data_IF_960829866893
#
_entry.id   IF_960829866893
#
_cell.length_a   1.000
_cell.length_b   1.000
_cell.length_c   1.000
_cell.angle_alpha   90.00
_cell.angle_beta   90.00
_cell.angle_gamma   90.00
#
_symmetry.space_group_name_H-M   'P 1'
#
loop_
_entity.id
_entity.type
_entity.pdbx_description
1 polymer ?
#
# COMPACT_ATOMS: atom_id res chain seq x y z
N UNK A 1 0.31 4.13 -4.41
CA UNK A 1 0.96 3.25 -5.19
C UNK A 1 2.13 3.79 -4.80
N UNK A 2 2.97 2.83 -4.69
CA UNK A 2 4.54 2.55 -4.06
C UNK A 2 5.68 2.45 -5.41
N UNK A 3 6.83 3.46 -5.04
CA UNK A 3 7.71 3.15 -5.77
C UNK A 3 8.50 1.77 -5.48
N UNK A 4 9.63 1.76 -6.82
CA UNK A 4 10.25 0.38 -6.72
C UNK A 4 11.09 0.42 -5.02
N UNK A 5 11.40 -1.03 -4.31
CA UNK A 5 11.71 -1.11 -3.46
C UNK A 5 10.86 -0.05 -1.80
N UNK A 6 9.89 0.57 -2.23
CA UNK A 6 9.11 1.30 -0.88
C UNK A 6 7.68 0.38 -0.15
N UNK A 7 8.80 0.45 1.22
CA UNK A 7 7.40 -0.27 2.18
C UNK A 7 7.96 -2.15 1.51
N UNK A 8 9.46 -2.64 1.41
CA UNK A 8 9.30 -3.85 0.81
C UNK A 8 8.62 -4.06 -0.57
N UNK A 9 8.31 -3.60 -1.62
CA UNK A 9 7.48 -3.75 -2.87
C UNK A 9 8.39 -3.86 -3.79
N UNK A 10 8.35 -4.86 -4.93
CA UNK A 10 8.98 -5.05 -5.89
C UNK A 10 10.40 -3.78 -6.60
N UNK A 11 11.46 -4.26 -6.32
CA UNK A 11 12.19 -2.63 -7.32
C UNK A 11 12.33 -2.11 -8.19
N UNK A 12 11.40 -3.85 -9.45
CA UNK A 12 11.14 -3.61 -10.24
C UNK A 12 10.10 -3.30 -10.94
N UNK A 13 8.70 -3.44 -10.32
CA UNK A 13 7.35 -3.30 -10.54
C UNK A 13 6.79 -1.93 -9.33
N UNK A 14 7.47 -1.64 -8.59
CA UNK A 14 7.03 -0.83 -7.13
C UNK A 14 5.56 -1.93 -6.72
N UNK A 15 4.46 -1.28 -6.21
CA UNK A 15 3.39 -1.88 -5.75
C UNK A 15 2.35 -1.25 -5.69
N UNK A 16 0.86 -1.25 -5.84
CA UNK A 16 -0.47 -0.60 -5.68
C UNK A 16 -1.55 -1.36 -4.86
N UNK A 17 -1.84 -0.47 -4.22
CA UNK A 17 -2.91 -1.02 -2.94
C UNK A 17 -3.89 -0.29 -3.07
N UNK A 18 -5.47 -0.71 -2.28
CA UNK A 18 -6.49 -0.36 -2.12
C UNK A 18 -6.24 0.59 -0.69
N UNK A 19 -6.78 1.96 -0.75
CA UNK A 19 -7.10 2.42 0.49
C UNK A 19 -8.46 2.46 0.76
N UNK A 20 -8.94 1.85 2.01
CA UNK A 20 -9.47 1.28 2.71
C UNK A 20 -10.56 2.20 3.96
N UNK A 21 -9.22 2.91 4.05
CA UNK A 21 -9.82 4.00 5.10
C UNK A 21 -8.89 5.03 5.73
N UNK A 22 -9.16 6.46 5.64
CA UNK A 22 -8.05 7.35 6.10
C UNK A 22 -8.25 7.90 7.65
N UNK A 23 -7.90 7.84 8.62
CA UNK A 23 -7.80 7.90 9.98
C UNK A 23 -8.12 9.36 10.51
N UNK A 24 -8.72 9.78 11.68
CA UNK A 24 -8.56 11.05 11.84
C UNK A 24 -7.08 11.58 12.03
N UNK A 25 -6.22 10.64 12.43
CA UNK A 25 -4.60 11.09 12.52
C UNK A 25 -4.08 11.16 10.97
N UNK A 26 -4.34 11.18 10.01
CA UNK A 26 -3.80 11.11 8.57
C UNK A 26 -3.54 9.89 8.53
N UNK A 27 -3.64 8.97 9.41
CA UNK A 27 -2.52 7.38 8.81
C UNK A 27 -4.05 6.94 8.02
N UNK A 28 -3.33 5.79 7.24
CA UNK A 28 -3.67 5.38 5.91
C UNK A 28 -3.94 3.99 6.48
N UNK A 29 -5.24 3.14 6.25
CA UNK A 29 -5.49 1.79 5.90
C UNK A 29 -5.55 1.41 4.42
N UNK A 30 -4.74 0.49 4.33
CA UNK A 30 -4.85 -0.02 2.66
C UNK A 30 -5.01 -1.48 2.95
N UNK A 31 -5.71 -2.49 2.10
CA UNK A 31 -5.79 -3.55 1.40
C UNK A 31 -4.72 -4.16 0.17
N UNK A 32 -4.33 -4.84 -0.05
CA UNK A 32 -3.21 -5.16 -1.07
C UNK A 32 -3.11 -6.92 -0.85
N UNK A 33 -2.90 -7.47 -2.36
CA UNK A 33 -2.58 -9.16 -2.23
C UNK A 33 -1.23 -9.04 -3.32
N UNK A 34 -0.62 -10.05 -3.94
CA UNK A 34 0.33 -10.37 -4.29
C UNK A 34 1.92 -9.73 -3.68
N UNK A 35 1.35 -9.03 -2.78
CA UNK A 35 2.35 -8.78 -1.25
C UNK A 35 2.76 -10.64 -0.64
N UNK A 36 3.38 -11.27 -1.16
CA UNK A 36 3.99 -12.36 -0.58
C UNK A 36 3.66 -13.67 -0.90
N UNK A 37 3.08 -15.06 -0.15
CA UNK A 37 3.25 -16.21 -0.59
C UNK A 37 2.28 -16.14 -2.26
N UNK A 38 2.23 -16.92 -3.16
CA UNK A 38 1.32 -17.09 -4.13
C UNK A 38 0.19 -17.74 -3.65
N UNK A 39 -0.82 -17.08 -3.60
CA UNK A 39 -2.14 -18.28 -3.23
C UNK A 39 -3.74 -16.94 -3.01
N UNK A 40 -3.17 -16.89 -1.42
CA UNK A 40 -5.00 -16.42 -0.65
C UNK A 40 -4.58 -15.40 0.21
N UNK A 41 -3.52 -14.71 0.34
CA UNK A 41 -3.27 -13.57 1.52
C UNK A 41 -3.78 -12.37 1.04
N UNK A 42 -4.76 -11.45 0.93
CA UNK A 42 -4.84 -10.05 1.25
C UNK A 42 -3.97 -9.71 2.68
N UNK A 43 -3.21 -8.92 2.57
CA UNK A 43 -2.28 -8.20 3.42
C UNK A 43 -2.96 -7.26 3.74
N UNK A 44 -3.17 -6.35 4.84
CA UNK A 44 -3.79 -5.53 5.74
C UNK A 44 -2.89 -4.71 6.15
N UNK A 45 -2.31 -3.36 5.74
CA UNK A 45 -1.34 -2.20 6.37
C UNK A 45 -1.81 -1.13 6.55
N UNK A 46 -1.21 -0.29 7.57
CA UNK A 46 -1.58 1.38 8.03
C UNK A 46 -0.44 1.84 7.95
N UNK A 47 -0.39 3.09 7.21
CA UNK A 47 0.37 3.97 6.85
C UNK A 47 0.53 5.25 7.90
N UNK A 48 1.67 5.62 8.37
CA UNK A 48 1.27 6.64 8.77
C UNK A 48 2.46 7.44 7.97
N UNK A 49 3.61 7.73 7.11
CA UNK A 49 3.88 8.21 6.32
C UNK A 49 3.62 8.98 5.20
N UNK A 50 1.77 8.59 5.09
CA UNK A 50 1.14 9.12 3.89
C UNK A 50 1.42 10.11 2.84
N UNK A 51 2.55 11.24 2.99
CA UNK A 51 2.82 11.74 2.13
C UNK A 51 4.20 11.68 1.44
N UNK A 52 4.32 10.03 1.52
CA UNK A 52 5.28 9.53 0.80
C UNK A 52 4.98 8.73 -0.28
N UNK A 53 3.51 9.01 -0.57
CA UNK A 53 2.60 7.74 -1.55
C UNK A 53 1.80 8.74 -2.26
N UNK A 54 1.63 8.16 -3.73
CA UNK A 54 0.77 8.91 -4.89
C UNK A 54 -0.68 8.18 -4.64
N UNK A 55 -1.37 8.58 -4.50
CA UNK A 55 -3.18 8.68 -4.17
C UNK A 55 -3.71 8.62 -6.06
N UNK A 56 -4.13 7.93 -6.61
CA UNK A 56 -5.11 7.95 -7.75
C UNK A 56 -6.71 8.10 -7.29
N UNK A 57 -6.96 9.30 -7.56
CA UNK A 57 -8.76 9.36 -7.78
C UNK A 57 -9.09 9.86 -8.80
N UNK A 58 -10.44 10.01 -9.39
CA UNK A 58 -11.33 10.59 -10.39
C UNK A 58 -12.40 11.20 -9.96
#
# INVERSE_FOLDING_TARGET
>A
VFQGGQAGSSWGYGHVAIVEEIYPDGSVRVSEMGSGFPGYFSSTRVFSDTANYQYIHF
#
